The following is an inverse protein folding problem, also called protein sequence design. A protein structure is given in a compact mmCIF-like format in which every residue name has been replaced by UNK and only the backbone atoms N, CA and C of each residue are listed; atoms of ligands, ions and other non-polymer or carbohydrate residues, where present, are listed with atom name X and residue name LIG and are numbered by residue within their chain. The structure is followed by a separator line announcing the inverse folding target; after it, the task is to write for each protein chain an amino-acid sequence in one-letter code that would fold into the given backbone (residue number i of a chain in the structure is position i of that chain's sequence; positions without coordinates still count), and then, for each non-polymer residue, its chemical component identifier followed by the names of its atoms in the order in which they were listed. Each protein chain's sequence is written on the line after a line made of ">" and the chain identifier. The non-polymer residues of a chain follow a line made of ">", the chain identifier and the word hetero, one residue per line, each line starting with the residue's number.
data_IF_596433701732
#
_entry.id   IF_596433701732
#
_cell.length_a   1.000
_cell.length_b   1.000
_cell.length_c   1.000
_cell.angle_alpha   90.00
_cell.angle_beta   90.00
_cell.angle_gamma   90.00
#
_symmetry.space_group_name_H-M   'P 1'
#
loop_
_entity.id
_entity.type
_entity.pdbx_description
1 polymer ?
#
# COMPACT_ATOMS: atom_id res chain seq x y z
N UNK A 1 6.59 -13.45 5.56
CA UNK A 1 7.33 -12.96 4.21
C UNK A 1 5.96 -12.06 3.66
N UNK A 2 6.62 -11.34 2.96
CA UNK A 2 6.57 -10.08 2.59
C UNK A 2 6.52 -10.36 0.50
N UNK A 3 5.03 -10.15 -0.09
CA UNK A 3 5.22 -10.55 -1.42
C UNK A 3 5.01 -9.32 -2.04
N UNK A 4 5.97 -8.22 -2.62
CA UNK A 4 5.85 -6.69 -2.94
C UNK A 4 5.52 -7.11 -4.57
N UNK A 5 4.34 -6.33 -4.76
CA UNK A 5 3.61 -6.00 -6.41
C UNK A 5 3.58 -5.18 -6.73
N UNK A 6 4.52 -4.66 -7.56
CA UNK A 6 4.73 -3.28 -8.20
C UNK A 6 4.13 -3.37 -9.78
N UNK A 7 3.65 -2.53 -10.31
CA UNK A 7 3.54 -2.37 -11.94
C UNK A 7 2.83 -1.05 -11.64
N UNK A 8 2.85 -0.52 -13.55
CA UNK A 8 2.48 0.54 -13.55
C UNK A 8 0.79 0.52 -13.40
N UNK A 9 -0.30 1.60 -13.76
CA UNK A 9 -1.48 1.79 -13.52
C UNK A 9 -2.40 1.00 -14.68
N UNK A 10 -3.08 0.09 -14.00
CA UNK A 10 -4.01 -1.10 -15.21
C UNK A 10 -3.24 -2.20 -15.43
N UNK A 11 -1.95 -2.09 -14.72
CA UNK A 11 -0.99 -3.46 -15.01
C UNK A 11 -1.74 -4.92 -13.58
N UNK A 12 -2.64 -5.08 -13.99
CA UNK A 12 -3.39 -6.07 -12.68
C UNK A 12 -3.16 -6.27 -11.73
N UNK A 13 -2.01 -5.65 -10.63
CA UNK A 13 -1.70 -5.57 -9.71
C UNK A 13 -2.87 -6.09 -8.56
N UNK A 14 -3.65 -5.65 -8.57
CA UNK A 14 -5.15 -5.82 -7.70
C UNK A 14 -5.63 -6.95 -7.71
N UNK A 15 -6.23 -7.55 -9.21
CA UNK A 15 -5.92 -8.74 -9.47
C UNK A 15 -5.15 -9.95 -9.37
N UNK A 16 -3.97 -10.26 -9.62
CA UNK A 16 -3.01 -10.69 -9.30
C UNK A 16 -2.81 -11.04 -7.76
N UNK A 17 -3.14 -10.22 -6.80
CA UNK A 17 -2.86 -9.74 -5.47
C UNK A 17 -3.80 -10.94 -4.30
N UNK A 18 -5.12 -10.75 -5.42
CA UNK A 18 -6.54 -11.17 -4.96
C UNK A 18 -6.32 -12.64 -5.17
N UNK A 19 -5.98 -13.19 -6.85
CA UNK A 19 -5.70 -14.77 -6.80
C UNK A 19 -4.30 -15.26 -6.21
N UNK A 20 -3.78 -14.77 -5.81
CA UNK A 20 -2.41 -15.39 -4.57
C UNK A 20 -3.24 -15.35 -3.23
N UNK A 21 -3.59 -14.68 -2.76
CA UNK A 21 -4.55 -14.99 -1.50
C UNK A 21 -5.26 -15.88 -1.62
N UNK A 22 -6.14 -16.06 -2.60
CA UNK A 22 -6.77 -17.34 -2.78
C UNK A 22 -6.59 -18.07 -2.88
N UNK A 23 -5.12 -18.26 -3.27
CA UNK A 23 -4.09 -19.80 -3.60
C UNK A 23 -3.30 -20.07 -2.45
N UNK A 24 -3.07 -18.99 -1.03
CA UNK A 24 -2.50 -19.24 -0.29
C UNK A 24 -3.84 -18.24 0.68
N UNK A 25 -4.45 -19.06 1.67
CA UNK A 25 -5.85 -18.79 2.48
C UNK A 25 -5.52 -18.01 3.67
N UNK A 26 -4.14 -18.02 3.77
CA UNK A 26 -3.34 -17.17 5.77
C UNK A 26 -2.73 -15.52 4.83
N UNK A 27 -3.13 -15.52 3.56
CA UNK A 27 -1.82 -14.17 3.18
C UNK A 27 -3.11 -12.50 3.23
N UNK A 28 -2.84 -11.71 3.73
CA UNK A 28 -3.27 -10.77 3.97
C UNK A 28 -3.02 -9.90 2.68
N UNK A 29 -3.97 -9.14 2.07
CA UNK A 29 -3.36 -8.05 1.18
C UNK A 29 -3.63 -6.74 1.57
N UNK A 30 -2.58 -6.08 1.93
CA UNK A 30 -1.87 -4.75 2.12
C UNK A 30 -2.43 -3.66 0.83
N UNK A 31 -3.03 -2.73 0.53
CA UNK A 31 -3.12 -2.10 -0.24
C UNK A 31 -2.47 -0.39 0.20
N UNK A 32 -1.46 -0.07 -0.12
CA UNK A 32 -0.28 1.44 0.09
C UNK A 32 -1.46 2.46 -0.05
N UNK A 33 -2.60 2.86 -1.21
CA UNK A 33 -3.11 3.75 -1.40
C UNK A 33 -4.08 3.88 -0.23
N UNK A 34 -4.57 3.35 0.40
CA UNK A 34 -5.32 3.01 2.21
C UNK A 34 -4.43 4.28 2.87
N UNK A 35 -3.67 4.10 3.05
CA UNK A 35 -2.57 5.16 3.91
C UNK A 35 -2.42 6.39 2.86
N UNK A 36 -2.40 6.20 1.94
CA UNK A 36 -2.98 7.69 1.04
C UNK A 36 -4.01 8.34 1.32
N UNK A 37 -4.68 7.89 1.23
CA UNK A 37 -6.11 8.41 1.71
C UNK A 37 -6.00 9.37 2.81
N UNK A 38 -6.01 8.73 3.88
CA UNK A 38 -5.72 9.24 5.13
C UNK A 38 -4.11 9.94 4.78
N UNK A 39 -3.60 10.18 4.36
CA UNK A 39 -2.07 11.39 4.42
C UNK A 39 -3.32 12.48 3.44
N UNK A 40 -3.24 12.59 1.98
CA UNK A 40 -4.35 13.51 1.68
C UNK A 40 -5.10 14.23 2.74
N UNK A 41 -6.06 13.95 3.31
CA UNK A 41 -7.00 14.13 4.55
C UNK A 41 -6.15 14.85 5.23
N UNK A 42 -5.01 14.84 5.74
CA UNK A 42 -4.58 15.10 7.28
C UNK A 42 -3.29 15.91 7.01
N UNK A 43 -2.68 16.23 5.77
CA UNK A 43 -1.73 17.04 5.60
C UNK A 43 -1.80 17.80 4.18
N UNK A 44 -1.03 19.26 3.93
CA UNK A 44 -0.93 19.62 2.91
C UNK A 44 -0.45 18.63 1.33
N UNK A 45 -0.51 18.62 0.09
CA UNK A 45 -0.32 18.02 -0.72
C UNK A 45 1.20 18.44 -1.48
N UNK A 46 1.94 17.59 -1.89
CA UNK A 46 3.22 18.33 -1.96
C UNK A 46 2.95 19.16 -3.93
N UNK A 47 4.01 19.91 -3.61
CA UNK A 47 3.99 20.36 -5.29
C UNK A 47 3.73 20.05 -6.61
N UNK A 48 3.73 18.12 -6.61
CA UNK A 48 3.44 17.11 -7.97
C UNK A 48 2.00 16.67 -7.57
N UNK A 49 1.20 17.35 -6.34
CA UNK A 49 -0.08 16.63 -6.32
C UNK A 49 0.02 15.28 -5.99
N UNK A 50 1.03 14.44 -5.83
CA UNK A 50 0.89 13.27 -5.74
C UNK A 50 2.03 12.89 -4.36
N UNK A 51 0.86 12.24 -3.43
CA UNK A 51 0.80 12.25 -1.75
C UNK A 51 1.98 11.38 -1.96
N UNK A 52 2.20 10.11 -3.11
CA UNK A 52 3.33 9.42 -2.52
C UNK A 52 4.68 9.92 -2.68
N UNK A 53 4.97 11.25 -3.20
CA UNK A 53 6.37 11.70 -2.81
C UNK A 53 6.34 12.26 -1.26
N UNK A 54 5.27 12.63 -0.53
CA UNK A 54 5.68 12.74 0.76
C UNK A 54 6.20 11.74 1.68
N UNK A 55 7.02 11.92 2.55
CA UNK A 55 7.92 11.24 3.38
C UNK A 55 7.17 10.52 3.86
N UNK A 56 6.21 11.63 4.73
CA UNK A 56 5.56 10.91 5.44
C UNK A 56 4.27 9.33 4.79
N UNK A 57 4.07 9.41 3.98
CA UNK A 57 3.29 8.28 3.24
C UNK A 57 4.36 7.41 2.94
N UNK A 58 5.38 7.13 2.70
CA UNK A 58 6.17 5.93 3.19
C UNK A 58 6.12 5.79 4.44
N UNK A 59 6.70 6.64 5.58
CA UNK A 59 6.65 6.22 7.20
C UNK A 59 6.01 5.27 7.65
N UNK A 60 4.59 5.72 7.16
CA UNK A 60 3.14 5.24 7.71
C UNK A 60 3.13 3.88 6.85
N UNK A 61 2.88 4.10 5.29
CA UNK A 61 3.36 2.81 5.14
C UNK A 61 3.98 1.73 5.50
N UNK A 62 5.42 1.65 6.23
CA UNK A 62 6.34 0.94 6.62
C UNK A 62 5.82 0.49 8.59
N UNK A 63 5.39 1.59 8.92
CA UNK A 63 4.81 1.70 10.16
C UNK A 63 3.37 0.48 9.95
N UNK A 64 2.48 0.74 9.39
CA UNK A 64 1.14 -0.34 9.03
C UNK A 64 1.63 -1.65 8.59
N UNK A 65 2.66 -2.00 7.79
CA UNK A 65 3.11 -2.88 7.43
C UNK A 65 4.30 -3.68 8.36
N UNK A 66 4.78 -3.11 9.04
CA UNK A 66 5.59 -3.68 10.31
C UNK A 66 4.10 -4.16 11.35
N UNK A 67 3.71 -3.67 11.66
CA UNK A 67 2.35 -3.57 13.04
C UNK A 67 1.09 -4.73 12.54
N UNK A 68 1.15 -5.13 11.04
CA UNK A 68 0.73 -6.15 10.70
C UNK A 68 0.91 -7.35 10.69
N UNK A 69 2.93 -7.02 10.26
CA UNK A 69 3.32 -8.54 10.51
C UNK A 69 3.27 -8.76 11.61
N UNK A 70 3.02 -8.06 13.08
CA UNK A 70 3.31 -8.54 14.30
C UNK A 70 2.13 -9.36 14.85
N UNK A 71 1.13 -9.17 14.41
CA UNK A 71 -0.06 -9.73 14.41
C UNK A 71 -0.18 -11.24 13.68
#
# INVERSE_FOLDING_TARGET
>A
MIIWINGPFGAGKTTLAKRLRDRRSKSLIFDPEEIGFVVKETVPMPASGDYQDLPLWRGLTIAAVREIRRN
#
